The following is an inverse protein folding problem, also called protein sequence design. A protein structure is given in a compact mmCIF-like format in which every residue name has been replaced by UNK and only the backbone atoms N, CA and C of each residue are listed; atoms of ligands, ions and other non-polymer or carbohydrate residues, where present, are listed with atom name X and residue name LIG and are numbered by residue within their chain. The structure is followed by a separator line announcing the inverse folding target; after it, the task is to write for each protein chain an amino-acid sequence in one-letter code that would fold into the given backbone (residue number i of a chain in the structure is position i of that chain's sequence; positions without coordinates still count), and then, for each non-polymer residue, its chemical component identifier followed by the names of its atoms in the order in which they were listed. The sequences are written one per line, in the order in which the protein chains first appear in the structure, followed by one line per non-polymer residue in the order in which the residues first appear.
data_IF_117747988763
#
_entry.id   IF_117747988763
#
_cell.length_a   1.000
_cell.length_b   1.000
_cell.length_c   1.000
_cell.angle_alpha   90.00
_cell.angle_beta   90.00
_cell.angle_gamma   90.00
#
_symmetry.space_group_name_H-M   'P 1'
#
loop_
_entity.id
_entity.type
_entity.pdbx_description
1 polymer ?
#
# COMPACT_ATOMS: atom_id res chain seq x y z
N UNK A 1 10.75 6.15 15.81
CA UNK A 1 10.33 5.34 16.42
C UNK A 1 9.84 4.48 15.19
N UNK A 2 10.36 3.35 14.37
CA UNK A 2 9.45 2.40 13.21
C UNK A 2 8.72 1.85 13.73
N UNK A 3 7.64 1.78 13.12
CA UNK A 3 6.87 0.33 13.91
C UNK A 3 6.53 -0.50 12.82
N UNK A 4 6.46 -1.82 13.26
CA UNK A 4 5.83 -2.80 12.38
C UNK A 4 4.75 -3.86 12.62
N UNK A 5 3.81 -4.09 11.95
CA UNK A 5 2.92 -4.86 12.26
C UNK A 5 2.98 -5.79 11.09
N UNK A 6 2.44 -7.06 11.44
CA UNK A 6 2.83 -8.46 10.64
C UNK A 6 1.36 -9.25 10.84
N UNK A 7 0.82 -10.07 9.58
CA UNK A 7 0.61 -10.99 10.05
C UNK A 7 -0.13 -11.81 8.63
N UNK A 8 -1.22 -11.95 8.56
CA UNK A 8 -1.51 -13.06 7.38
C UNK A 8 -3.29 -12.42 6.75
N UNK A 9 -2.91 -12.65 5.06
CA UNK A 9 -3.99 -12.20 4.53
C UNK A 9 -4.42 -13.57 4.01
N UNK A 10 -6.38 -13.22 4.44
CA UNK A 10 -7.37 -14.43 4.23
C UNK A 10 -7.84 -14.54 2.59
N UNK A 11 -8.24 -15.19 1.95
CA UNK A 11 -8.98 -15.43 1.00
C UNK A 11 -10.53 -15.28 1.98
N UNK A 12 -11.20 -14.21 2.17
CA UNK A 12 -12.71 -14.11 2.46
C UNK A 12 -14.09 -14.42 2.03
N UNK A 13 -13.78 -14.74 0.51
CA UNK A 13 -14.69 -15.00 -0.42
C UNK A 13 -14.67 -16.24 -0.90
N UNK A 14 -13.63 -16.77 -0.87
CA UNK A 14 -14.01 -18.77 -1.89
C UNK A 14 -13.75 -19.48 -0.77
N UNK A 15 -13.58 -18.95 0.62
CA UNK A 15 -12.77 -20.18 1.80
C UNK A 15 -11.47 -20.76 1.62
N UNK A 16 -10.81 -20.50 0.23
CA UNK A 16 -9.53 -20.97 0.40
C UNK A 16 -8.57 -20.61 1.42
N UNK A 17 -8.13 -21.39 1.75
CA UNK A 17 -6.97 -21.15 3.27
C UNK A 17 -5.91 -21.09 3.03
N UNK A 18 -5.69 -20.24 2.01
CA UNK A 18 -4.05 -19.82 0.79
C UNK A 18 -4.11 -18.41 1.94
N UNK A 19 -3.09 -18.70 2.66
CA UNK A 19 -2.78 -17.43 3.80
C UNK A 19 -1.45 -16.98 2.73
N UNK A 20 -1.74 -15.80 2.75
CA UNK A 20 -0.46 -14.98 2.32
C UNK A 20 0.27 -14.29 3.35
N UNK A 21 1.46 -14.09 3.98
CA UNK A 21 2.04 -13.83 5.10
C UNK A 21 2.41 -12.35 4.39
N UNK A 22 1.86 -11.11 5.30
CA UNK A 22 2.27 -9.94 4.98
C UNK A 22 2.88 -8.89 6.20
N UNK A 23 3.88 -7.95 5.71
CA UNK A 23 4.06 -6.92 6.39
C UNK A 23 3.66 -5.57 6.15
N UNK A 24 3.16 -4.23 7.25
CA UNK A 24 3.05 -3.08 7.37
C UNK A 24 4.17 -2.12 8.22
N UNK A 25 5.56 -1.52 7.37
CA UNK A 25 6.47 -0.74 7.76
C UNK A 25 6.13 1.08 7.97
N UNK A 26 6.09 1.11 8.99
CA UNK A 26 6.40 2.90 8.66
C UNK A 26 7.76 3.06 9.31
N UNK A 27 8.05 4.01 8.42
CA UNK A 27 9.90 4.53 8.29
C UNK A 27 9.84 5.42 9.05
N UNK A 28 10.70 5.93 9.42
CA UNK A 28 11.39 7.28 10.32
C UNK A 28 10.61 8.26 9.81
N UNK A 29 10.64 8.70 8.06
CA UNK A 29 10.21 9.57 7.86
C UNK A 29 8.47 9.50 7.39
N UNK A 30 8.01 8.78 8.29
CA UNK A 30 6.57 8.80 8.32
C UNK A 30 5.83 8.17 7.14
N UNK A 31 6.81 7.18 6.27
CA UNK A 31 5.92 6.70 4.72
C UNK A 31 5.95 5.11 5.35
N UNK A 32 4.66 5.05 5.05
CA UNK A 32 4.12 3.88 5.08
C UNK A 32 4.04 2.92 4.04
N UNK A 33 4.68 1.37 4.27
CA UNK A 33 5.02 0.57 3.45
C UNK A 33 3.95 -1.13 3.75
N UNK A 34 3.83 -1.21 2.37
CA UNK A 34 3.09 -2.79 2.38
C UNK A 34 3.46 -3.79 1.34
N UNK A 35 3.89 -4.95 2.02
CA UNK A 35 4.32 -5.92 1.41
C UNK A 35 3.84 -7.08 2.22
N UNK A 36 3.46 -7.95 0.67
CA UNK A 36 3.07 -9.47 1.11
C UNK A 36 4.34 -10.35 0.45
N UNK A 37 4.07 -11.71 0.74
CA UNK A 37 5.02 -12.42 0.54
C UNK A 37 4.14 -13.33 -0.92
N UNK A 38 5.69 -13.32 -2.13
CA UNK A 38 5.61 -13.55 -3.18
C UNK A 38 5.33 -11.90 -4.05
N UNK A 39 4.83 -11.10 -3.35
CA UNK A 39 4.98 -9.88 -4.10
C UNK A 39 6.12 -8.82 -3.97
N UNK A 40 6.52 -7.73 -4.68
CA UNK A 40 7.66 -7.15 -5.02
C UNK A 40 7.33 -6.04 -6.22
N UNK A 41 8.49 -5.33 -6.43
CA UNK A 41 8.89 -4.04 -7.08
C UNK A 41 9.77 -4.18 -7.99
N UNK A 42 9.34 -4.53 -8.92
CA UNK A 42 11.01 -4.32 -9.99
C UNK A 42 12.42 -3.77 -9.44
N UNK A 43 12.59 -2.65 -8.35
CA UNK A 43 13.90 -2.38 -8.34
C UNK A 43 14.36 -3.16 -6.98
N UNK A 44 13.46 -3.92 -6.13
CA UNK A 44 13.53 -4.94 -5.17
C UNK A 44 14.19 -5.93 -5.58
N UNK A 45 15.19 -6.74 -4.69
CA UNK A 45 15.66 -8.10 -4.24
C UNK A 45 14.46 -9.03 -4.02
N UNK A 46 14.10 -10.27 -4.81
CA UNK A 46 13.05 -11.26 -4.81
C UNK A 46 12.67 -11.67 -2.79
N UNK A 47 11.23 -10.84 -2.13
CA UNK A 47 11.40 -11.25 -0.72
C UNK A 47 11.61 -9.74 0.23
N UNK A 48 12.18 -8.89 -0.79
CA UNK A 48 12.43 -7.56 -0.24
C UNK A 48 11.19 -6.62 -0.74
N UNK A 49 11.06 -6.53 -1.44
CA UNK A 49 9.96 -5.57 -1.95
C UNK A 49 9.05 -4.95 -1.59
N UNK A 50 8.30 -4.12 -2.04
CA UNK A 50 6.83 -3.38 -1.15
C UNK A 50 6.06 -2.44 -2.57
N UNK A 51 4.82 -3.63 -2.84
CA UNK A 51 4.33 -3.47 -3.89
C UNK A 51 3.22 -2.00 -3.81
N UNK A 52 3.37 -1.40 -2.50
CA UNK A 52 2.45 -0.40 -1.83
C UNK A 52 3.33 0.05 -0.97
N UNK A 53 3.07 1.82 -0.99
CA UNK A 53 3.33 2.71 -0.34
C UNK A 53 2.37 3.64 -0.59
N UNK A 54 2.48 4.26 1.47
CA UNK A 54 1.96 5.48 1.61
C UNK A 54 2.40 6.61 1.94
N UNK A 55 2.47 7.83 1.23
CA UNK A 55 3.58 8.86 1.81
C UNK A 55 2.24 10.07 2.36
N UNK A 56 3.08 10.87 2.26
CA UNK A 56 2.94 12.46 2.77
C UNK A 56 3.84 13.30 1.79
N UNK A 57 3.69 13.78 0.51
CA UNK A 57 4.42 14.26 -0.46
C UNK A 57 4.31 15.45 -1.05
N UNK A 58 4.42 16.75 -1.05
CA UNK A 58 4.27 17.89 -1.42
C UNK A 58 2.79 18.30 -0.60
N UNK A 59 2.60 18.14 0.51
CA UNK A 59 1.43 18.75 0.71
C UNK A 59 0.30 17.88 0.52
N UNK A 60 0.63 16.66 0.03
CA UNK A 60 -0.50 15.61 -0.12
C UNK A 60 -0.49 14.46 0.24
N UNK A 61 -1.28 13.72 0.11
CA UNK A 61 -1.57 12.46 1.21
C UNK A 61 -1.62 11.25 -0.02
N UNK A 62 -0.73 10.81 -0.94
CA UNK A 62 -0.53 9.86 -1.72
C UNK A 62 -0.84 8.39 -1.22
N UNK A 63 -0.93 7.78 -2.06
CA UNK A 63 -0.91 5.68 -2.87
C UNK A 63 0.11 5.81 -3.67
N UNK A 64 1.14 4.49 -3.74
CA UNK A 64 1.19 4.44 -4.97
C UNK A 64 1.69 2.66 -4.52
N UNK A 65 0.95 2.22 -6.39
CA UNK A 65 1.04 0.80 -5.93
C UNK A 65 2.18 0.24 -7.33
N UNK A 66 2.94 -0.53 -7.17
CA UNK A 66 3.40 -1.54 -7.83
C UNK A 66 2.59 -2.45 -8.42
N UNK A 67 1.71 -2.39 -9.82
CA UNK A 67 0.77 -3.44 -9.70
C UNK A 67 1.53 -3.96 -10.82
N UNK A 68 2.67 -3.89 -11.19
CA UNK A 68 3.45 -4.67 -12.37
C UNK A 68 4.72 -5.19 -11.94
N UNK A 69 5.43 -5.68 -11.86
CA UNK A 69 6.75 -6.74 -10.93
C UNK A 69 7.86 -5.95 -12.33
N UNK A 70 7.34 -6.29 -13.24
CA UNK A 70 8.74 -5.79 -14.37
C UNK A 70 8.29 -4.06 -15.19
N UNK A 71 7.61 -3.33 -14.45
CA UNK A 71 7.66 -1.91 -14.12
C UNK A 71 8.00 -0.93 -12.81
N UNK A 72 9.60 -0.60 -13.17
CA UNK A 72 10.28 0.29 -12.23
C UNK A 72 9.67 1.26 -11.77
N UNK A 73 8.66 2.19 -12.21
CA UNK A 73 7.85 3.11 -11.63
C UNK A 73 6.29 2.60 -11.65
N UNK A 74 5.77 3.00 -10.56
CA UNK A 74 4.32 2.87 -10.00
C UNK A 74 3.67 2.89 -11.15
N UNK A 75 2.75 1.82 -11.22
CA UNK A 75 1.68 1.45 -12.51
C UNK A 75 0.81 2.87 -11.65
N UNK A 76 0.39 2.78 -10.56
CA UNK A 76 -0.41 3.81 -10.02
C UNK A 76 -0.56 4.46 -8.93
N UNK A 77 -0.64 6.24 -9.19
CA UNK A 77 -0.25 7.03 -8.35
C UNK A 77 -1.36 7.85 -7.74
N UNK A 78 -2.23 8.15 -6.77
CA UNK A 78 -3.31 8.08 -6.31
C UNK A 78 -3.31 9.12 -5.73
N UNK A 79 -3.37 10.39 -5.69
CA UNK A 79 -4.08 11.47 -4.32
C UNK A 79 -4.61 11.45 -3.81
N UNK A 80 -4.81 11.07 -2.60
CA UNK A 80 -6.10 11.17 -1.51
C UNK A 80 -6.71 12.19 -1.57
N UNK A 81 -6.41 13.40 -2.29
CA UNK A 81 -6.85 14.86 -1.79
C UNK A 81 -8.36 14.81 -1.73
N UNK A 82 -8.90 14.20 -2.77
CA UNK A 82 -10.49 13.90 -2.51
C UNK A 82 -11.08 13.01 -1.49
N UNK A 83 -10.10 12.10 -0.68
CA UNK A 83 -10.71 11.86 0.26
C UNK A 83 -10.62 12.39 1.62
N UNK A 84 -10.42 13.55 1.50
CA UNK A 84 -10.58 14.36 2.58
C UNK A 84 -11.90 14.39 2.85
N UNK A 85 -12.33 14.86 4.90
CA UNK A 85 -13.97 14.38 5.08
C UNK A 85 -13.87 15.83 4.65
N UNK A 86 -13.61 16.83 4.31
CA UNK A 86 -13.96 18.21 3.65
C UNK A 86 -14.47 18.19 2.24
N UNK A 87 -14.44 17.39 1.63
CA UNK A 87 -14.53 17.15 0.41
C UNK A 87 -15.95 15.86 0.70
N UNK A 88 -16.38 15.41 1.47
CA UNK A 88 -17.96 15.04 1.56
C UNK A 88 -19.04 16.27 1.39
N UNK A 89 -19.76 15.56 0.49
CA UNK A 89 -20.95 16.58 0.02
C UNK A 89 -21.92 15.35 0.65
N UNK A 90 -22.32 16.36 1.73
CA UNK A 90 -23.62 16.49 2.11
C UNK A 90 -24.61 16.30 0.64
N UNK A 91 -25.03 14.94 0.87
CA UNK A 91 -26.34 14.70 -0.10
C UNK A 91 -27.66 15.60 0.14
N UNK A 92 -27.93 16.61 -1.07
CA UNK A 92 -29.05 17.30 -1.22
C UNK A 92 -30.16 16.32 -1.79
N UNK A 93 -30.93 15.91 -0.95
CA UNK A 93 -32.35 15.27 -0.80
C UNK A 93 -33.08 16.36 -1.89
#
# INVERSE_FOLDING_TARGET
MSACFSGVLQDSHTGDKTEVPFKVELSDRGTLWFKASGYGDCGSADGFGFPVKVEWYEGQLWVLVWGNINSEDPTHKISLSGARESERKENDE
#
